data_IF_833914565979
#
_entry.id   IF_833914565979
#
_cell.length_a   1.000
_cell.length_b   1.000
_cell.length_c   1.000
_cell.angle_alpha   90.00
_cell.angle_beta   90.00
_cell.angle_gamma   90.00
#
_symmetry.space_group_name_H-M   'P 1'
#
loop_
_entity.id
_entity.type
_entity.pdbx_description
1 polymer ?
#
# COMPACT_ATOMS: atom_id res chain seq x y z
N UNK A 1 2.16 4.56 -22.24
CA UNK A 1 2.69 5.20 -21.01
C UNK A 1 3.47 4.05 -20.69
N UNK A 2 4.60 3.99 -20.04
CA UNK A 2 5.05 2.37 -19.73
C UNK A 2 5.57 3.38 -18.17
N UNK A 3 5.10 2.67 -17.19
CA UNK A 3 6.02 2.53 -15.90
C UNK A 3 6.52 1.85 -15.42
N UNK A 4 8.27 2.30 -15.67
CA UNK A 4 9.21 1.34 -14.78
C UNK A 4 9.81 1.76 -13.57
N UNK A 5 9.95 0.25 -12.94
CA UNK A 5 10.52 0.36 -11.66
C UNK A 5 11.81 1.48 -11.62
N UNK A 6 11.99 1.85 -10.25
CA UNK A 6 12.78 3.12 -9.76
C UNK A 6 13.01 4.56 -10.47
N UNK A 7 12.03 4.39 -11.68
CA UNK A 7 11.88 6.01 -12.62
C UNK A 7 11.14 6.88 -11.36
N UNK A 8 11.10 8.26 -11.61
CA UNK A 8 10.30 9.42 -11.56
C UNK A 8 8.87 8.82 -11.19
N UNK A 9 8.72 8.42 -12.37
CA UNK A 9 7.17 8.00 -12.96
C UNK A 9 7.09 6.89 -11.74
N UNK A 10 7.72 6.06 -11.54
CA UNK A 10 7.33 5.02 -10.63
C UNK A 10 7.29 5.58 -9.09
N UNK A 11 8.32 6.63 -8.54
CA UNK A 11 8.25 7.65 -7.35
C UNK A 11 6.52 8.74 -7.23
N UNK A 12 6.23 9.11 -8.22
CA UNK A 12 4.98 9.49 -8.49
C UNK A 12 3.74 8.73 -8.24
N UNK A 13 3.73 7.56 -8.52
CA UNK A 13 2.92 6.44 -8.79
C UNK A 13 2.49 5.85 -6.98
N UNK A 14 3.94 5.96 -6.67
CA UNK A 14 4.24 5.52 -4.93
C UNK A 14 3.58 6.41 -4.34
N UNK A 15 3.83 7.81 -4.25
CA UNK A 15 3.79 8.15 -3.84
C UNK A 15 1.61 8.84 -3.54
N UNK A 16 1.32 8.95 -4.72
CA UNK A 16 -0.23 8.92 -4.82
C UNK A 16 -1.03 7.89 -4.08
N UNK A 17 -0.54 6.14 -4.43
CA UNK A 17 -0.58 5.31 -3.65
C UNK A 17 -0.77 5.37 -2.38
N UNK A 18 0.24 6.34 -1.85
CA UNK A 18 0.69 6.22 -0.11
C UNK A 18 -0.84 7.44 0.38
N UNK A 19 -0.89 8.50 0.05
CA UNK A 19 -1.80 9.41 -0.04
C UNK A 19 -3.24 8.66 -0.12
N UNK A 20 -3.69 8.20 -0.79
CA UNK A 20 -4.56 7.03 -0.89
C UNK A 20 -5.13 6.11 -0.01
N UNK A 21 -3.91 5.78 0.39
CA UNK A 21 -3.98 4.46 1.86
C UNK A 21 -4.36 5.43 3.30
N UNK A 22 -3.21 6.70 3.17
CA UNK A 22 -3.52 7.81 4.07
C UNK A 22 -4.99 7.92 4.54
N UNK A 23 -5.34 8.60 3.59
CA UNK A 23 -6.87 9.12 2.70
C UNK A 23 -7.78 8.09 3.40
N UNK A 24 -8.08 7.10 3.40
CA UNK A 24 -8.39 5.60 3.64
C UNK A 24 -8.05 5.29 4.94
N UNK A 25 -7.21 5.66 6.04
CA UNK A 25 -7.21 5.52 7.44
C UNK A 25 -6.66 4.11 7.53
N UNK A 26 -5.43 3.54 6.48
CA UNK A 26 -4.76 2.94 6.52
C UNK A 26 -3.39 3.05 7.32
N UNK A 27 -2.75 2.23 7.70
CA UNK A 27 -1.14 2.24 8.07
C UNK A 27 -0.36 1.73 6.88
N UNK A 28 0.41 2.81 6.69
CA UNK A 28 1.75 2.62 5.49
C UNK A 28 2.60 1.99 6.07
N UNK A 29 3.33 1.27 5.41
CA UNK A 29 4.80 0.87 5.76
C UNK A 29 5.21 0.68 4.35
N UNK A 30 7.20 0.91 4.70
CA UNK A 30 7.74 0.44 3.63
C UNK A 30 9.22 0.11 4.02
N UNK A 31 9.33 -1.13 3.53
CA UNK A 31 10.67 -2.34 3.71
C UNK A 31 11.69 -1.48 3.39
N UNK A 32 12.84 -2.34 4.20
CA UNK A 32 14.58 -1.48 3.16
C UNK A 32 14.90 -1.75 1.40
N UNK A 33 13.89 -2.49 0.94
CA UNK A 33 13.62 -2.94 -0.43
C UNK A 33 12.93 -1.77 -1.14
N UNK A 34 12.11 -1.56 -0.21
CA UNK A 34 11.20 -0.34 -1.50
C UNK A 34 9.82 -1.07 -1.20
N UNK A 35 8.91 -2.13 -1.07
CA UNK A 35 7.69 -2.18 -0.89
C UNK A 35 6.59 -1.51 -0.08
N UNK A 36 5.67 -1.56 -0.54
CA UNK A 36 5.05 -0.61 0.51
C UNK A 36 3.77 -1.56 0.81
N UNK A 37 3.31 -1.45 1.98
CA UNK A 37 2.54 -2.06 2.45
C UNK A 37 1.38 -1.62 3.02
N UNK A 38 0.01 -1.51 2.80
CA UNK A 38 -0.98 -1.00 3.66
C UNK A 38 -1.43 -1.85 3.99
N UNK A 39 -1.53 -1.59 5.74
CA UNK A 39 -2.66 -2.43 6.65
C UNK A 39 -3.60 -1.77 6.87
N UNK A 40 -4.66 -2.40 6.51
CA UNK A 40 -6.18 -2.55 7.43
C UNK A 40 -6.03 -2.95 8.77
N UNK A 41 -6.81 -2.34 10.01
CA UNK A 41 -6.78 -2.84 11.13
C UNK A 41 -7.25 -4.63 10.98
N UNK A 42 -6.82 -5.86 11.18
CA UNK A 42 -7.05 -6.83 10.61
C UNK A 42 -8.69 -6.90 10.69
N UNK A 43 -9.59 -7.12 9.61
CA UNK A 43 -10.64 -7.57 9.75
C UNK A 43 -10.62 -9.06 10.30
N UNK A 44 -10.80 -9.72 11.36
CA UNK A 44 -10.88 -10.74 11.83
C UNK A 44 -12.17 -11.43 11.60
N UNK A 45 -12.01 -12.44 9.81
CA UNK A 45 -12.51 -12.79 8.95
C UNK A 45 -13.07 -13.87 9.72
N UNK A 46 -13.87 -13.94 11.11
CA UNK A 46 -14.72 -14.80 11.55
C UNK A 46 -15.25 -16.19 10.76
N UNK A 47 -14.25 -17.00 10.53
CA UNK A 47 -14.17 -17.99 9.75
C UNK A 47 -15.57 -18.88 10.85
N UNK A 48 -16.71 -18.81 9.98
CA UNK A 48 -17.71 -19.31 10.72
C UNK A 48 -17.26 -20.73 10.96
N UNK A 49 -17.46 -21.70 12.35
CA UNK A 49 -17.01 -22.78 12.19
C UNK A 49 -18.32 -23.42 11.68
N UNK A 50 -18.47 -24.71 11.00
CA UNK A 50 -19.57 -25.19 10.73
C UNK A 50 -19.59 -26.24 11.91
#
# INVERSE_FOLDING_TARGET
MCRLALTGDDRRARNRFIDWARDAGRAVRVDAIGNIFAVARAAIRMRRPC
#
